data_IF_706054312327
#
_entry.id   IF_706054312327
#
_cell.length_a   1.000
_cell.length_b   1.000
_cell.length_c   1.000
_cell.angle_alpha   90.00
_cell.angle_beta   90.00
_cell.angle_gamma   90.00
#
_symmetry.space_group_name_H-M   'P 1'
#
loop_
_entity.id
_entity.type
_entity.pdbx_description
1 polymer ?
#
# COMPACT_ATOMS: atom_id res chain seq x y z
N UNK A 1 12.60 6.94 29.85
CA UNK A 1 11.96 8.49 29.27
C UNK A 1 12.71 9.05 28.19
N UNK A 2 13.80 9.95 29.00
CA UNK A 2 14.76 10.54 28.03
C UNK A 2 15.22 9.91 26.63
N UNK A 3 15.88 9.02 26.79
CA UNK A 3 16.55 7.97 25.99
C UNK A 3 14.80 7.42 24.56
N UNK A 4 14.22 7.58 25.15
CA UNK A 4 12.67 7.11 24.10
C UNK A 4 12.79 8.74 23.29
N UNK A 5 12.81 9.51 24.21
CA UNK A 5 12.87 10.64 23.63
C UNK A 5 13.68 11.02 22.22
N UNK A 6 15.02 11.14 22.27
CA UNK A 6 16.20 10.96 22.04
C UNK A 6 15.73 9.86 20.67
N UNK A 7 15.57 8.54 21.06
CA UNK A 7 15.33 8.06 19.71
C UNK A 7 14.20 8.20 19.06
N UNK A 8 13.25 8.14 19.16
CA UNK A 8 12.23 9.19 18.19
C UNK A 8 12.63 10.18 17.79
N UNK A 9 13.00 11.47 18.20
CA UNK A 9 13.65 12.10 17.58
C UNK A 9 15.00 11.89 15.97
N UNK A 10 15.58 10.85 16.76
CA UNK A 10 16.52 10.60 15.69
C UNK A 10 16.11 9.58 14.49
N UNK A 11 15.05 9.17 14.81
CA UNK A 11 14.17 8.58 13.98
C UNK A 11 13.71 9.44 12.73
N UNK A 12 12.83 10.38 13.08
CA UNK A 12 12.32 11.79 12.25
C UNK A 12 13.73 11.83 11.52
N UNK A 13 14.83 12.18 11.58
CA UNK A 13 16.17 12.61 11.32
C UNK A 13 16.36 11.63 10.28
N UNK A 14 16.49 10.15 10.28
CA UNK A 14 16.41 9.02 9.32
C UNK A 14 15.59 8.71 8.56
N UNK A 15 13.97 9.35 8.57
CA UNK A 15 13.55 9.02 7.85
C UNK A 15 12.60 10.13 7.20
N UNK A 16 12.94 11.24 7.72
CA UNK A 16 11.95 12.91 6.58
C UNK A 16 13.46 13.77 6.43
N UNK A 17 13.88 13.69 5.29
CA UNK A 17 15.15 14.50 4.45
C UNK A 17 14.47 16.03 4.97
N UNK A 18 13.30 16.78 5.28
CA UNK A 18 12.64 17.73 5.71
C UNK A 18 13.00 18.18 6.96
N UNK A 19 13.72 17.33 7.49
CA UNK A 19 13.96 17.75 9.35
C UNK A 19 15.02 18.21 9.08
N UNK A 20 14.96 19.57 9.90
CA UNK A 20 16.28 19.86 9.61
C UNK A 20 17.20 20.44 11.29
N UNK A 21 16.36 20.18 12.23
CA UNK A 21 16.89 20.33 13.69
C UNK A 21 15.98 20.29 14.91
N UNK A 22 16.53 19.97 16.05
CA UNK A 22 15.58 18.90 16.85
C UNK A 22 14.59 19.98 17.68
N UNK A 23 14.40 21.43 17.31
CA UNK A 23 13.55 21.88 18.19
C UNK A 23 12.37 22.08 17.05
N UNK A 24 12.98 21.96 15.99
CA UNK A 24 11.34 21.65 14.46
C UNK A 24 11.16 20.39 14.94
N UNK A 25 11.65 19.13 15.49
CA UNK A 25 10.87 18.05 15.53
C UNK A 25 9.88 18.69 16.73
N UNK A 26 10.66 18.62 17.78
CA UNK A 26 10.31 18.97 19.27
C UNK A 26 8.64 19.70 19.34
N UNK A 27 8.62 20.67 18.00
CA UNK A 27 7.60 21.70 17.89
C UNK A 27 6.84 21.67 17.02
N UNK A 28 6.74 21.06 16.26
CA UNK A 28 6.50 20.96 14.89
C UNK A 28 5.98 19.76 14.29
N UNK A 29 5.93 18.60 14.94
CA UNK A 29 6.20 17.12 14.38
C UNK A 29 4.36 16.50 15.32
N UNK A 30 3.53 16.90 14.32
CA UNK A 30 2.06 16.62 15.37
C UNK A 30 2.25 14.36 15.24
N UNK A 31 3.14 14.57 14.32
CA UNK A 31 3.20 12.75 14.45
C UNK A 31 4.33 12.52 15.85
N UNK A 32 4.89 13.40 16.35
CA UNK A 32 5.94 12.95 17.29
C UNK A 32 4.75 13.44 18.74
N UNK A 33 4.01 14.12 18.66
CA UNK A 33 3.27 14.88 19.57
C UNK A 33 1.98 13.57 20.19
N UNK A 34 1.73 13.16 18.80
CA UNK A 34 0.48 12.07 19.10
C UNK A 34 0.80 10.95 19.76
N UNK A 35 1.83 10.54 19.35
CA UNK A 35 2.83 9.37 20.23
C UNK A 35 3.24 9.86 21.18
N UNK A 36 3.64 10.69 21.79
CA UNK A 36 3.94 11.17 23.66
C UNK A 36 2.97 10.96 24.21
N UNK A 37 1.77 11.83 23.95
CA UNK A 37 0.41 11.72 24.16
C UNK A 37 -0.20 10.20 24.52
N UNK A 38 -0.27 9.73 23.40
CA UNK A 38 -0.81 7.88 23.50
C UNK A 38 -0.16 7.68 24.55
N UNK A 39 1.58 7.46 24.65
CA UNK A 39 1.93 6.84 26.10
C UNK A 39 1.63 7.36 27.25
N UNK A 40 1.12 8.74 27.47
CA UNK A 40 0.62 8.73 28.84
C UNK A 40 -0.61 8.11 28.48
N UNK A 41 -1.41 8.47 27.65
CA UNK A 41 -3.04 7.84 27.50
C UNK A 41 -2.73 6.16 28.04
N UNK A 42 -1.90 5.75 27.13
CA UNK A 42 -1.39 4.23 27.55
C UNK A 42 -0.85 3.65 29.09
N UNK A 43 -0.09 4.93 29.39
CA UNK A 43 -0.19 4.72 31.12
C UNK A 43 -1.51 4.59 31.90
N UNK A 44 -2.19 5.37 31.80
CA UNK A 44 -3.70 5.81 32.54
C UNK A 44 -4.33 4.30 31.86
N UNK A 45 -4.41 3.88 31.01
CA UNK A 45 -4.97 3.00 30.21
C UNK A 45 -4.50 1.62 31.28
N UNK A 46 -3.33 1.81 31.46
CA UNK A 46 -3.00 0.24 32.42
C UNK A 46 -2.89 0.14 33.74
N UNK A 47 -2.93 1.70 34.19
CA UNK A 47 -3.48 1.62 35.54
C UNK A 47 -4.66 1.60 35.84
N UNK A 48 -5.93 1.37 34.93
CA UNK A 48 -7.02 0.85 35.01
C UNK A 48 -8.13 2.20 34.82
N UNK A 49 -7.64 3.62 34.50
CA UNK A 49 -8.11 5.02 34.59
C UNK A 49 -8.49 5.43 33.16
N UNK A 50 -9.78 4.19 32.63
CA UNK A 50 -9.89 3.93 31.38
C UNK A 50 -10.64 5.59 30.77
N UNK A 51 -10.98 5.89 31.44
CA UNK A 51 -12.30 7.19 31.26
C UNK A 51 -10.56 8.45 31.35
N UNK A 52 -9.71 8.62 32.13
CA UNK A 52 -9.34 9.74 31.66
C UNK A 52 -8.14 9.41 30.51
N UNK A 53 -7.84 8.22 30.68
CA UNK A 53 -6.95 7.93 29.60
C UNK A 53 -7.67 8.08 27.77
N UNK A 54 -9.06 7.78 27.91
CA UNK A 54 -9.49 8.17 26.87
C UNK A 54 -10.04 9.76 26.31
N UNK A 55 -9.75 10.29 27.77
CA UNK A 55 -9.62 11.74 27.58
C UNK A 55 -8.49 12.33 27.11
N UNK A 56 -7.59 11.94 27.76
CA UNK A 56 -6.40 12.68 26.91
C UNK A 56 -5.84 11.58 25.71
N UNK A 57 -6.41 10.53 25.28
CA UNK A 57 -6.47 10.47 23.82
C UNK A 57 -7.31 10.98 23.06
N UNK A 58 -8.55 11.64 23.15
CA UNK A 58 -9.50 12.61 22.92
C UNK A 58 -8.97 14.24 22.53
N UNK A 59 -7.53 14.26 23.36
CA UNK A 59 -7.23 15.81 23.68
C UNK A 59 -5.97 15.25 22.30
N UNK A 60 -5.21 14.59 22.37
CA UNK A 60 -4.14 14.11 21.39
C UNK A 60 -4.76 14.42 20.13
N UNK A 61 -6.09 13.92 19.93
CA UNK A 61 -6.59 13.70 18.68
C UNK A 61 -7.13 15.05 17.93
N UNK A 62 -7.29 15.69 19.17
CA UNK A 62 -8.01 17.41 19.15
C UNK A 62 -6.54 18.14 18.25
N UNK A 63 -5.93 17.99 19.01
CA UNK A 63 -4.41 18.95 18.91
C UNK A 63 -3.69 18.32 17.50
N UNK A 64 -3.71 17.03 17.38
CA UNK A 64 -2.65 16.40 16.02
C UNK A 64 -3.76 16.10 14.86
N UNK A 65 -4.27 16.09 14.99
CA UNK A 65 -6.05 15.06 13.63
C UNK A 65 -5.37 13.65 13.48
N UNK A 66 -4.58 12.77 14.91
CA UNK A 66 -4.49 11.60 15.01
C UNK A 66 -5.09 10.57 15.72
N UNK A 67 -5.83 9.77 15.78
CA UNK A 67 -6.08 8.86 16.81
C UNK A 67 -5.73 7.76 17.04
N UNK A 68 -5.05 7.75 18.05
CA UNK A 68 -4.58 6.24 18.77
C UNK A 68 -5.38 6.08 20.06
N UNK A 69 -6.05 5.30 19.73
CA UNK A 69 -6.33 4.15 21.11
C UNK A 69 -5.25 4.50 22.23
N UNK A 70 -6.13 4.82 23.46
CA UNK A 70 -5.05 4.19 24.58
C UNK A 70 -4.46 2.53 24.58
N UNK A 71 -5.43 1.73 24.01
CA UNK A 71 -5.55 -0.06 24.26
C UNK A 71 -4.39 -0.36 23.41
N UNK A 72 -4.00 0.30 22.46
CA UNK A 72 -3.24 -0.25 21.48
C UNK A 72 -1.87 -0.17 21.73
N UNK A 73 -0.99 -1.51 21.07
CA UNK A 73 0.73 -1.04 21.58
C UNK A 73 1.65 -0.45 20.43
N UNK A 74 2.11 0.07 20.66
CA UNK A 74 3.48 0.87 19.61
C UNK A 74 4.35 0.88 20.56
N UNK A 75 5.09 0.23 19.79
CA UNK A 75 7.05 -0.33 19.68
C UNK A 75 7.57 0.98 19.78
N UNK A 76 9.17 1.01 19.64
CA UNK A 76 9.65 2.04 19.56
C UNK A 76 10.29 2.63 17.96
N UNK A 77 10.70 3.72 18.04
CA UNK A 77 10.51 4.10 16.73
C UNK A 77 9.72 4.49 15.99
N UNK A 78 8.96 4.28 16.36
CA UNK A 78 7.33 4.53 15.56
C UNK A 78 6.99 6.09 14.91
N UNK A 79 7.25 5.62 13.72
CA UNK A 79 7.29 7.28 12.98
C UNK A 79 6.01 7.39 11.92
N UNK A 80 5.24 8.87 12.04
CA UNK A 80 4.24 8.63 11.99
C UNK A 80 4.07 10.20 11.11
N UNK A 81 4.26 9.87 9.78
CA UNK A 81 4.71 11.27 8.44
C UNK A 81 3.51 12.06 8.56
N UNK A 82 3.22 12.97 8.63
CA UNK A 82 2.29 14.06 8.37
C UNK A 82 0.76 13.79 9.18
N UNK A 83 0.33 13.02 9.53
CA UNK A 83 -0.20 12.35 10.27
C UNK A 83 -1.95 12.46 10.27
N UNK A 84 -2.50 13.48 9.35
CA UNK A 84 -3.92 14.12 9.38
C UNK A 84 -4.49 12.94 9.39
N UNK A 85 -5.44 12.17 10.13
CA UNK A 85 -6.47 11.32 9.44
C UNK A 85 -6.38 9.71 9.78
N UNK A 86 -5.34 9.80 10.45
CA UNK A 86 -4.88 8.46 11.07
C UNK A 86 -5.97 7.87 12.36
N UNK A 87 -6.36 6.43 12.24
CA UNK A 87 -6.88 6.22 12.92
C UNK A 87 -6.20 4.37 13.40
N UNK A 88 -5.73 4.46 15.01
CA UNK A 88 -5.43 3.28 15.25
C UNK A 88 -6.18 2.65 16.43
N UNK A 89 -6.74 1.64 15.76
CA UNK A 89 -8.06 0.91 17.06
C UNK A 89 -7.50 0.21 18.10
N UNK A 90 -8.17 -0.20 18.95
CA UNK A 90 -7.88 -0.38 20.51
C UNK A 90 -7.21 -1.92 20.20
N UNK A 91 -7.27 -2.81 19.89
CA UNK A 91 -6.54 -3.91 19.71
C UNK A 91 -4.99 -4.33 18.59
N UNK A 92 -4.75 -2.95 18.49
CA UNK A 92 -3.91 -2.86 17.31
C UNK A 92 -2.52 -2.85 18.20
N UNK A 93 -1.60 -3.69 17.47
CA UNK A 93 -0.05 -3.83 17.46
C UNK A 93 0.34 -3.46 16.83
N UNK A 94 1.64 -2.49 17.19
CA UNK A 94 2.55 -1.63 16.18
C UNK A 94 3.64 -2.25 16.67
N UNK A 95 4.63 -3.15 15.81
CA UNK A 95 5.74 -3.36 16.59
C UNK A 95 7.06 -2.17 16.39
N UNK A 96 8.36 -2.31 16.60
CA UNK A 96 9.62 -1.46 16.02
C UNK A 96 9.56 -0.69 14.94
N UNK A 97 9.96 0.46 14.62
CA UNK A 97 10.84 0.96 13.22
C UNK A 97 9.03 1.16 12.34
N UNK A 98 8.37 0.79 12.91
CA UNK A 98 7.09 1.12 11.74
C UNK A 98 7.28 2.50 11.33
N UNK A 99 6.33 3.06 9.80
CA UNK A 99 6.45 4.05 9.32
C UNK A 99 4.66 3.89 8.67
N UNK A 100 4.11 4.66 9.34
CA UNK A 100 2.75 5.24 8.44
C UNK A 100 2.22 6.55 8.32
N UNK A 101 1.88 6.90 7.08
CA UNK A 101 1.70 8.06 6.64
C UNK A 101 0.40 8.55 7.04
N UNK A 102 0.20 10.14 6.23
CA UNK A 102 -1.68 10.25 6.95
C UNK A 102 -2.53 10.05 6.19
N UNK A 103 -4.26 9.92 6.66
CA UNK A 103 -5.33 8.99 6.06
C UNK A 103 -5.03 7.52 6.64
N UNK A 104 -4.21 6.97 7.70
CA UNK A 104 -4.18 4.98 7.33
C UNK A 104 -5.12 4.81 8.36
N UNK A 105 -5.66 3.60 8.63
CA UNK A 105 -6.68 3.14 9.34
C UNK A 105 -5.75 1.63 9.72
N UNK A 106 -5.77 1.50 10.96
CA UNK A 106 -5.55 0.12 11.79
C UNK A 106 -6.68 -0.03 11.96
N UNK A 107 -7.96 -0.79 11.16
CA UNK A 107 -9.35 -0.89 11.79
C UNK A 107 -9.78 -1.85 11.75
N UNK A 108 -10.65 -2.28 12.77
CA UNK A 108 -11.33 -3.65 13.32
C UNK A 108 -12.54 -3.62 11.84
N UNK A 109 -12.68 -5.08 12.03
CA UNK A 109 -14.02 -5.80 10.73
C UNK A 109 -14.87 -6.28 11.74
N UNK A 110 -14.89 -6.03 13.06
CA UNK A 110 -16.18 -7.21 13.99
C UNK A 110 -16.57 -6.22 15.35
N UNK A 111 -17.26 -6.45 15.66
CA UNK A 111 -18.28 -5.88 16.90
C UNK A 111 -18.03 -6.45 18.34
N UNK A 112 -16.97 -7.76 18.08
CA UNK A 112 -16.45 -8.80 19.62
C UNK A 112 -16.18 -7.70 19.94
N UNK A 113 -15.70 -7.81 21.42
CA UNK A 113 -14.71 -7.41 22.44
C UNK A 113 -13.08 -7.83 22.18
N UNK A 114 -12.82 -8.86 21.37
CA UNK A 114 -11.66 -9.30 21.07
C UNK A 114 -10.67 -8.66 20.10
N UNK A 115 -9.38 -9.38 20.36
CA UNK A 115 -8.18 -8.88 18.74
C UNK A 115 -8.85 -8.59 17.58
N UNK A 116 -9.18 -7.65 17.28
CA UNK A 116 -9.74 -7.33 15.71
C UNK A 116 -9.19 -6.04 15.21
N UNK A 117 -8.31 -5.41 15.35
CA UNK A 117 -7.20 -4.62 14.64
C UNK A 117 -6.28 -5.46 14.09
N UNK A 118 -5.25 -4.80 13.11
CA UNK A 118 -3.88 -5.27 12.51
C UNK A 118 -3.27 -5.79 13.32
N UNK A 119 -1.86 -6.63 13.29
CA UNK A 119 -0.82 -6.66 14.09
C UNK A 119 0.27 -5.79 12.75
N UNK A 120 1.19 -5.01 13.22
CA UNK A 120 1.94 -4.70 12.10
C UNK A 120 3.76 -4.89 12.73
N UNK A 121 4.37 -5.74 12.37
CA UNK A 121 5.51 -6.46 12.51
C UNK A 121 6.50 -4.96 12.19
N UNK A 122 8.00 -5.48 13.04
CA UNK A 122 8.60 -4.25 12.31
C UNK A 122 9.53 -4.00 11.43
N UNK A 123 9.23 -2.66 11.27
CA UNK A 123 10.29 -2.22 9.89
C UNK A 123 8.73 -2.06 8.91
N UNK A 124 7.44 -2.58 9.10
CA UNK A 124 6.42 -2.30 8.19
C UNK A 124 6.22 -0.73 7.58
N UNK A 125 5.92 -0.43 6.52
CA UNK A 125 5.57 0.84 6.33
C UNK A 125 4.25 0.55 5.47
N UNK A 126 3.20 1.74 5.97
CA UNK A 126 2.26 1.75 5.64
C UNK A 126 1.75 2.85 4.94
N UNK A 127 1.79 3.31 3.45
CA UNK A 127 1.38 4.83 2.98
C UNK A 127 0.05 4.87 2.62
N UNK A 128 0.00 6.46 2.39
CA UNK A 128 -0.89 7.15 2.75
C UNK A 128 -2.13 6.84 2.31
N UNK A 129 -3.10 7.06 3.14
CA UNK A 129 -4.70 7.00 2.76
C UNK A 129 -4.71 5.05 3.17
N UNK A 130 -3.99 4.11 3.18
CA UNK A 130 -4.62 2.78 3.31
C UNK A 130 -5.51 2.54 4.34
N UNK A 131 -5.83 1.26 4.15
CA UNK A 131 -7.02 1.02 5.02
C UNK A 131 -6.60 -0.64 5.65
N UNK A 132 -6.08 -0.79 6.46
CA UNK A 132 -5.97 -2.30 7.00
C UNK A 132 -6.67 -2.75 8.08
N UNK A 133 -7.75 -4.14 7.91
CA UNK A 133 -8.72 -4.11 8.14
C UNK A 133 -8.82 -5.52 8.80
N UNK A 134 -9.04 -5.43 9.73
CA UNK A 134 -8.93 -6.85 10.54
C UNK A 134 -7.94 -7.31 11.47
N UNK A 135 -8.42 -8.57 12.44
CA UNK A 135 -6.87 -9.08 12.91
C UNK A 135 -6.05 -10.27 12.54
N UNK A 136 -5.35 -9.62 11.94
CA UNK A 136 -3.80 -10.09 10.68
C UNK A 136 -3.20 -9.55 11.06
N UNK A 137 -1.94 -10.11 10.71
CA UNK A 137 0.00 -9.61 10.36
C UNK A 137 -0.13 -9.21 9.34
N UNK A 138 0.58 -8.20 9.23
CA UNK A 138 1.50 -7.62 8.28
C UNK A 138 2.63 -7.54 8.56
N UNK A 139 3.66 -8.73 8.02
CA UNK A 139 4.60 -9.50 8.47
C UNK A 139 5.82 -7.87 8.27
N UNK A 140 7.18 -8.65 9.00
CA UNK A 140 8.11 -7.67 8.94
C UNK A 140 8.39 -7.11 7.98
N UNK A 141 9.14 -5.78 7.97
CA UNK A 141 9.29 -5.05 6.30
C UNK A 141 8.38 -5.05 5.29
N UNK A 142 7.08 -5.27 5.37
CA UNK A 142 6.21 -5.25 4.44
C UNK A 142 5.46 -3.77 4.26
N UNK A 143 5.03 -3.43 3.06
CA UNK A 143 4.84 -2.38 2.33
C UNK A 143 3.57 -2.23 1.72
N UNK A 144 2.94 -1.48 2.56
CA UNK A 144 1.44 -1.31 2.21
C UNK A 144 1.30 -0.20 0.97
N UNK A 145 1.18 -0.04 -0.17
CA UNK A 145 0.67 1.06 -0.98
C UNK A 145 -0.24 1.72 -0.43
N UNK A 146 -0.03 3.08 -1.32
CA UNK A 146 -1.06 4.03 -0.65
C UNK A 146 -2.10 4.14 -1.11
N UNK A 147 -3.40 4.33 -0.77
CA UNK A 147 -4.80 4.20 -0.80
C UNK A 147 -5.07 2.41 -0.76
N UNK A 148 -4.44 1.58 -0.25
CA UNK A 148 -4.46 0.08 -0.86
C UNK A 148 -5.37 -0.76 0.72
N UNK A 149 -6.42 -1.32 0.04
CA UNK A 149 -6.99 -1.89 1.35
C UNK A 149 -6.94 -3.36 1.65
N UNK A 150 -6.13 -3.17 2.72
CA UNK A 150 -5.59 -4.48 2.59
C UNK A 150 -6.88 -5.10 4.02
N UNK A 151 -7.25 -6.57 3.69
CA UNK A 151 -8.06 -7.38 4.70
C UNK A 151 -7.26 -8.77 4.51
N UNK A 152 -6.39 -9.16 4.68
CA UNK A 152 -5.57 -10.40 4.46
C UNK A 152 -3.79 -9.99 5.19
N UNK A 153 -3.76 -11.28 5.54
CA UNK A 153 -2.39 -11.09 5.89
C UNK A 153 -1.45 -11.24 4.51
N UNK A 154 0.04 -10.19 5.07
CA UNK A 154 0.77 -9.94 4.60
C UNK A 154 2.00 -10.30 5.03
N UNK A 155 2.63 -11.59 4.02
CA UNK A 155 4.18 -11.68 4.24
C UNK A 155 5.00 -11.10 4.37
N UNK A 156 6.44 -11.42 5.08
CA UNK A 156 7.30 -10.20 5.58
C UNK A 156 8.32 -9.82 4.19
N UNK A 157 8.54 -8.82 4.20
CA UNK A 157 8.97 -8.06 2.97
C UNK A 157 8.35 -7.96 2.00
N UNK A 158 6.94 -8.46 2.08
CA UNK A 158 5.97 -9.05 0.63
C UNK A 158 5.84 -6.93 0.43
N UNK A 159 5.50 -6.38 -0.44
CA UNK A 159 4.57 -5.04 -1.29
C UNK A 159 2.96 -5.52 -1.56
N UNK A 160 2.42 -5.14 -1.21
CA UNK A 160 0.75 -5.19 -1.21
C UNK A 160 0.07 -3.82 -1.79
N UNK A 161 -0.74 -3.88 -2.57
CA UNK A 161 -1.76 -2.21 -3.71
C UNK A 161 -2.79 -2.63 -3.70
N UNK A 162 -3.54 -1.63 -4.05
CA UNK A 162 -4.70 -1.85 -4.69
C UNK A 162 -6.29 -2.10 -3.45
N UNK A 163 -7.20 -1.96 -4.17
CA UNK A 163 -8.53 -2.18 -3.73
C UNK A 163 -9.46 -3.35 -4.21
N UNK A 164 -9.66 -4.58 -3.91
CA UNK A 164 -8.68 -4.95 -2.45
C UNK A 164 -7.36 -5.06 -2.28
N UNK A 165 -6.60 -5.30 -2.02
CA UNK A 165 -4.96 -5.53 -1.30
C UNK A 165 -4.83 -6.72 -2.30
N UNK A 166 -3.64 -6.93 -2.75
CA UNK A 166 -3.15 -7.88 -3.53
C UNK A 166 -1.52 -7.49 -3.49
N UNK A 167 -1.03 -9.20 -3.07
CA UNK A 167 0.98 -8.85 -2.98
C UNK A 167 1.28 -8.70 -4.14
N UNK A 168 2.03 -8.15 -4.31
CA UNK A 168 3.11 -8.09 -5.38
C UNK A 168 4.56 -9.13 -5.43
N UNK A 169 4.12 -10.15 -6.30
CA UNK A 169 5.57 -10.16 -5.91
C UNK A 169 6.81 -9.51 -7.48
N UNK A 170 7.97 -9.49 -7.06
CA UNK A 170 8.80 -8.50 -8.12
C UNK A 170 9.19 -9.86 -9.01
N UNK A 171 8.92 -9.28 -10.33
CA UNK A 171 9.03 -10.08 -11.20
C UNK A 171 10.92 -10.75 -11.39
N UNK A 172 11.36 -11.55 -11.84
CA UNK A 172 12.81 -11.76 -12.57
C UNK A 172 13.18 -10.41 -13.29
N UNK A 173 13.84 -9.69 -13.55
CA UNK A 173 14.29 -8.43 -14.30
C UNK A 173 14.21 -8.82 -15.91
N UNK A 174 14.92 -9.72 -16.73
CA UNK A 174 14.51 -10.34 -17.57
C UNK A 174 13.06 -10.14 -18.01
N UNK A 175 11.75 -10.87 -17.75
CA UNK A 175 11.03 -10.53 -17.99
C UNK A 175 10.08 -9.41 -17.57
N UNK A 176 10.59 -8.01 -16.89
CA UNK A 176 10.29 -7.15 -16.72
C UNK A 176 10.77 -6.38 -18.03
N UNK A 177 12.45 -6.23 -18.29
CA UNK A 177 12.36 -5.90 -19.47
C UNK A 177 11.75 -6.02 -20.94
N UNK A 178 11.47 -7.37 -20.82
CA UNK A 178 11.05 -7.56 -22.71
C UNK A 178 9.15 -7.14 -22.14
N UNK A 179 8.75 -6.73 -20.87
CA UNK A 179 6.71 -6.35 -21.05
C UNK A 179 7.41 -4.81 -20.91
N UNK A 180 8.40 -3.70 -21.02
CA UNK A 180 8.66 -2.44 -21.36
C UNK A 180 8.83 -2.39 -22.32
N UNK A 181 9.67 -2.95 -23.40
CA UNK A 181 9.85 -2.91 -24.36
C UNK A 181 8.34 -3.50 -25.40
N UNK A 182 7.58 -4.18 -24.86
CA UNK A 182 6.67 -4.13 -25.51
C UNK A 182 5.13 -3.30 -25.09
N UNK A 183 5.37 -2.65 -23.67
CA UNK A 183 4.47 -1.71 -23.91
C UNK A 183 4.31 -0.44 -23.91
N UNK A 184 6.17 -0.01 -24.43
CA UNK A 184 5.99 0.98 -25.13
C UNK A 184 6.26 0.68 -27.28
N UNK A 185 6.07 -0.28 -27.56
CA UNK A 185 5.73 -0.63 -28.71
C UNK A 185 4.06 -0.30 -28.96
N UNK A 186 3.37 -0.65 -28.24
CA UNK A 186 2.30 -0.91 -27.90
C UNK A 186 1.47 0.29 -27.61
N UNK A 187 2.41 1.64 -27.75
CA UNK A 187 2.30 2.82 -26.83
C UNK A 187 1.19 3.06 -25.86
N UNK A 188 1.27 2.29 -24.71
CA UNK A 188 0.19 1.86 -23.96
C UNK A 188 1.40 2.65 -22.02
N UNK A 189 1.46 3.55 -21.96
CA UNK A 189 2.19 4.53 -20.74
C UNK A 189 0.84 4.45 -19.44
N UNK A 190 1.17 3.33 -18.92
CA UNK A 190 0.53 3.23 -17.18
C UNK A 190 0.50 4.05 -16.57
N UNK A 191 0.10 5.37 -16.61
CA UNK A 191 0.17 6.43 -15.32
C UNK A 191 -0.17 5.49 -14.33
N UNK A 192 1.32 5.53 -13.38
CA UNK A 192 0.93 5.55 -11.69
C UNK A 192 1.56 3.88 -11.79
N UNK A 193 1.86 3.34 -12.69
CA UNK A 193 3.09 1.80 -12.50
C UNK A 193 4.77 2.33 -11.98
N UNK A 194 5.37 2.75 -11.03
CA UNK A 194 5.95 2.78 -10.63
C UNK A 194 7.12 1.21 -10.73
N UNK A 195 8.28 1.44 -11.55
CA UNK A 195 9.07 0.09 -11.19
C UNK A 195 8.83 -0.76 -9.91
N UNK A 196 8.48 0.26 -8.78
CA UNK A 196 8.69 -0.53 -7.76
C UNK A 196 7.18 -0.75 -6.75
N UNK A 197 6.35 -1.02 -7.45
CA UNK A 197 4.75 -1.27 -8.12
C UNK A 197 4.28 -1.25 -8.49
N UNK A 198 4.17 -2.47 -9.27
CA UNK A 198 3.65 -3.39 -10.42
C UNK A 198 2.06 -3.63 -9.95
N UNK A 199 1.22 -2.93 -10.97
CA UNK A 199 0.09 -3.13 -10.99
C UNK A 199 -0.82 -4.70 -11.06
N UNK A 200 -0.84 -5.49 -10.23
CA UNK A 200 -1.04 -7.04 -10.39
C UNK A 200 -2.19 -7.18 -11.80
N UNK A 201 -3.03 -6.59 -11.92
CA UNK A 201 -3.78 -6.31 -12.93
C UNK A 201 -3.58 -5.94 -14.47
N UNK A 202 -2.85 -5.23 -14.37
CA UNK A 202 -1.43 -5.23 -15.74
C UNK A 202 -1.23 -6.45 -15.67
N UNK A 203 -0.38 -6.80 -14.94
CA UNK A 203 0.71 -7.73 -15.20
C UNK A 203 -0.39 -8.76 -15.57
N UNK A 204 -1.27 -8.89 -15.22
CA UNK A 204 -2.50 -9.95 -15.50
C UNK A 204 -2.62 -10.27 -16.56
N UNK A 205 -2.78 -8.99 -17.26
CA UNK A 205 -3.52 -8.74 -18.79
C UNK A 205 -1.89 -9.08 -19.71
N UNK A 206 -1.24 -8.44 -19.17
CA UNK A 206 -0.28 -8.67 -19.98
C UNK A 206 0.40 -10.15 -20.43
N UNK A 207 0.46 -10.97 -18.95
CA UNK A 207 0.67 -12.35 -19.23
C UNK A 207 -0.62 -12.89 -20.13
N UNK A 208 -1.63 -12.27 -20.38
CA UNK A 208 -2.73 -13.36 -21.44
C UNK A 208 -2.38 -12.67 -22.94
N UNK A 209 -1.88 -11.36 -22.82
CA UNK A 209 -0.91 -11.11 -24.05
C UNK A 209 -0.41 -11.69 -24.89
N UNK A 210 0.66 -12.09 -23.88
CA UNK A 210 1.89 -13.34 -24.28
C UNK A 210 1.45 -14.09 -25.05
N UNK A 211 0.77 -14.52 -23.86
CA UNK A 211 -0.15 -16.18 -24.58
C UNK A 211 -1.35 -15.85 -25.42
N UNK A 212 -1.81 -15.12 -25.79
CA UNK A 212 -2.61 -15.15 -26.92
C UNK A 212 -1.42 -14.93 -28.17
N UNK A 213 -0.20 -14.07 -27.95
CA UNK A 213 0.61 -13.93 -29.19
C UNK A 213 1.32 -15.34 -29.63
N UNK A 214 1.18 -15.95 -28.19
CA UNK A 214 2.40 -16.92 -28.76
C UNK A 214 1.21 -18.23 -28.56
N UNK A 215 -0.06 -18.28 -28.69
CA UNK A 215 -0.96 -18.59 -29.24
C UNK A 215 -1.24 -18.27 -30.89
N UNK A 216 -1.76 -17.60 -31.41
CA UNK A 216 -1.32 -16.87 -32.51
C UNK A 216 -0.31 -17.39 -33.64
N UNK A 217 0.74 -17.31 -32.90
CA UNK A 217 2.33 -17.95 -34.02
C UNK A 217 1.84 -19.53 -34.18
N UNK A 218 1.54 -20.27 -32.84
CA UNK A 218 1.07 -21.62 -33.21
C UNK A 218 0.05 -22.06 -34.22
N UNK A 219 -0.84 -21.19 -34.30
CA UNK A 219 -2.05 -21.02 -35.46
C UNK A 219 -1.64 -20.87 -36.84
N UNK A 220 -0.80 -19.96 -37.02
CA UNK A 220 0.19 -19.29 -38.08
C UNK A 220 0.70 -20.43 -38.49
N UNK A 221 1.41 -20.90 -37.45
CA UNK A 221 2.53 -22.41 -37.83
C UNK A 221 2.01 -23.74 -38.16
N UNK A 222 0.57 -23.71 -37.68
CA UNK A 222 -0.31 -24.86 -38.15
C UNK A 222 -0.94 -24.58 -39.68
N UNK A 223 -1.62 -23.24 -39.80
CA UNK A 223 -2.25 -22.93 -40.79
C UNK A 223 -0.62 -23.53 -41.86
N UNK A 224 0.40 -22.76 -41.89
CA UNK A 224 1.40 -23.23 -42.98
C UNK A 224 1.42 -25.07 -43.29
N UNK A 225 1.66 -25.48 -42.49
CA UNK A 225 1.53 -26.86 -42.47
C UNK A 225 0.10 -27.29 -43.04
N UNK A 226 -0.83 -27.01 -42.66
CA UNK A 226 -2.38 -27.05 -43.31
C UNK A 226 -2.60 -26.90 -45.19
N UNK A 227 -2.08 -26.06 -45.00
CA UNK A 227 -1.82 -25.47 -46.64
C UNK A 227 -0.99 -26.28 -47.31
N UNK A 228 0.63 -26.85 -46.80
CA UNK A 228 1.32 -27.31 -47.31
C UNK A 228 0.75 -28.88 -48.16
N UNK A 229 -0.25 -29.08 -46.91
CA UNK A 229 -1.17 -30.48 -47.45
C UNK A 229 -2.13 -30.31 -48.33
N UNK A 230 -2.56 -29.50 -48.76
CA UNK A 230 -3.45 -28.61 -49.32
C UNK A 230 -4.60 -28.42 -48.73
N UNK A 231 -5.02 -28.36 -47.62
CA UNK A 231 -6.49 -27.66 -46.93
C UNK A 231 -6.62 -25.94 -47.04
N UNK A 232 -7.72 -25.33 -47.18
CA UNK A 232 -8.09 -24.03 -47.43
C UNK A 232 -8.33 -23.47 -45.75
N UNK A 233 -8.71 -24.46 -44.56
CA UNK A 233 -9.21 -24.12 -43.71
C UNK A 233 -9.17 -22.63 -42.95
N UNK A 234 -7.61 -22.09 -43.33
CA UNK A 234 -6.93 -20.98 -42.62
C UNK A 234 -7.19 -19.67 -43.76
N UNK A 235 -8.33 -19.91 -44.09
CA UNK A 235 -8.70 -18.38 -44.93
C UNK A 235 -10.31 -17.49 -44.17
N UNK A 236 -10.67 -18.04 -42.73
CA UNK A 236 -11.86 -17.79 -41.74
C UNK A 236 -10.79 -16.70 -41.13
N UNK A 237 -10.96 -15.07 -41.73
CA UNK A 237 -10.79 -14.15 -41.33
C UNK A 237 -11.15 -14.16 -39.87
N UNK A 238 -10.38 -13.52 -39.00
CA UNK A 238 -10.85 -13.43 -37.59
C UNK A 238 -11.38 -11.91 -37.64
N UNK A 239 -12.33 -11.86 -36.21
CA UNK A 239 -12.62 -10.00 -35.97
C UNK A 239 -12.05 -9.78 -35.85
N UNK A 240 -12.18 -8.53 -36.66
CA UNK A 240 -11.17 -7.56 -36.29
C UNK A 240 -11.66 -6.40 -35.37
N UNK A 241 -10.72 -5.99 -33.98
CA UNK A 241 -10.81 -5.69 -33.07
C UNK A 241 -10.99 -3.91 -33.79
N UNK A 242 -12.17 -3.32 -34.15
CA UNK A 242 -12.36 -1.85 -33.87
C UNK A 242 -11.78 -1.15 -32.94
N UNK A 243 -11.18 0.19 -33.25
CA UNK A 243 -11.12 1.35 -32.13
C UNK A 243 -11.61 1.98 -31.14
N UNK A 244 -13.83 1.60 -32.20
CA UNK A 244 -14.21 2.04 -31.29
C UNK A 244 -14.96 1.38 -30.49
N UNK A 245 -14.86 0.32 -30.16
CA UNK A 245 -14.62 -0.87 -29.20
C UNK A 245 -13.81 -1.01 -27.96
N UNK A 246 -12.83 0.17 -28.19
CA UNK A 246 -12.60 0.74 -26.77
C UNK A 246 -12.60 2.19 -26.62
N UNK A 247 -13.47 2.73 -27.29
CA UNK A 247 -13.50 3.76 -26.67
C UNK A 247 -14.15 4.49 -25.46
N UNK A 248 -14.69 3.45 -24.40
CA UNK A 248 -14.57 3.05 -23.26
C UNK A 248 -13.34 3.51 -22.27
N UNK A 249 -12.30 2.82 -22.55
CA UNK A 249 -11.10 2.70 -21.99
C UNK A 249 -9.78 3.72 -22.81
N UNK A 250 -10.07 4.06 -23.99
CA UNK A 250 -9.03 5.53 -24.23
C UNK A 250 -9.45 6.75 -23.19
N UNK A 251 -8.90 6.74 -22.40
CA UNK A 251 -9.09 8.33 -21.79
C UNK A 251 -8.78 8.84 -22.51
N UNK A 252 -9.62 10.46 -22.53
CA UNK A 252 -9.59 11.83 -23.50
C UNK A 252 -8.51 12.16 -22.58
N UNK A 253 -6.90 11.73 -22.86
CA UNK A 253 -5.90 12.46 -22.47
C UNK A 253 -5.88 13.48 -23.45
N UNK A 254 -6.44 14.77 -23.25
CA UNK A 254 -6.52 15.71 -23.96
C UNK A 254 -7.19 16.78 -23.94
N UNK A 255 -7.42 17.38 -22.81
CA UNK A 255 -8.29 18.97 -23.33
C UNK A 255 -8.07 19.94 -21.60
N UNK A 256 -6.54 20.70 -22.28
CA UNK A 256 -6.27 22.10 -21.76
C UNK A 256 -5.98 22.38 -20.38
N UNK A 257 -4.56 22.45 -20.19
CA UNK A 257 -4.14 23.30 -19.52
C UNK A 257 -3.84 24.66 -19.91
N UNK A 258 -5.08 25.61 -19.53
CA UNK A 258 -5.37 26.77 -19.69
C UNK A 258 -5.35 27.63 -18.16
#
# INVERSE_FOLDING_TARGET
MFERLREDIQSVFHRDPAARNAFEVLTCYPGMHAIWIHRLSGALWGMGWKWLARLVSNFGRWLTGIEIHPGAKVGRRFFIDHGMGIVIGETAEIGDDVTLYQGVTLGGTSWNKGKRHPTLEDGVVVGAGAKVLGPFTVGAGAKVGSNAVVTKAVPAGATVVGIPGRIIVKSDDEQEAKRKAMAEKLGFDAYGVSEDMPDPVARAIGQLLDHLQAVDGRLEGMCGALKDLGSNYCAKELPVLRDEDFAGVKDKGDSQVG
#
